data_IF_001372282468
#
_entry.id   IF_001372282468
#
_cell.length_a   1.000
_cell.length_b   1.000
_cell.length_c   1.000
_cell.angle_alpha   90.00
_cell.angle_beta   90.00
_cell.angle_gamma   90.00
#
_symmetry.space_group_name_H-M   'P 1'
#
loop_
_entity.id
_entity.type
_entity.pdbx_description
1 polymer ?
#
# COMPACT_ATOMS: atom_id res chain seq x y z
N UNK A 1 2.87 20.36 -5.40
CA UNK A 1 1.94 20.12 -6.47
C UNK A 1 0.42 19.38 -6.08
N UNK A 2 1.21 18.05 -5.86
CA UNK A 2 0.21 17.06 -5.47
C UNK A 2 -0.82 17.56 -4.78
N UNK A 3 -0.45 18.34 -3.45
CA UNK A 3 -1.20 18.69 -2.19
C UNK A 3 -2.11 20.00 -2.99
N UNK A 4 -2.11 20.89 -3.50
CA UNK A 4 -2.64 21.80 -4.84
C UNK A 4 -3.68 20.95 -5.34
N UNK A 5 -3.32 19.97 -6.58
CA UNK A 5 -3.85 19.46 -6.96
C UNK A 5 -5.05 19.07 -6.44
N UNK A 6 -4.66 17.78 -4.81
CA UNK A 6 -6.01 17.29 -4.33
C UNK A 6 -6.79 17.97 -3.43
N UNK A 7 -6.32 19.20 -3.24
CA UNK A 7 -7.23 19.79 -2.61
C UNK A 7 -8.30 20.55 -3.19
N UNK A 8 -7.71 21.14 -4.60
CA UNK A 8 -8.37 21.86 -5.91
C UNK A 8 -9.86 20.34 -5.86
N UNK A 9 -9.56 19.04 -6.10
CA UNK A 9 -10.70 18.13 -6.16
C UNK A 9 -11.25 18.03 -5.15
N UNK A 10 -10.90 18.39 -4.20
CA UNK A 10 -11.67 18.04 -2.75
C UNK A 10 -12.85 19.60 -2.67
N UNK A 11 -12.14 20.60 -2.96
CA UNK A 11 -12.83 21.81 -3.27
C UNK A 11 -13.90 21.48 -4.56
N UNK A 12 -13.94 21.18 -5.83
CA UNK A 12 -14.68 21.19 -6.54
C UNK A 12 -15.76 20.05 -6.15
N UNK A 13 -15.53 18.65 -5.31
CA UNK A 13 -16.64 17.88 -4.75
C UNK A 13 -17.56 18.32 -4.01
N UNK A 14 -16.93 19.94 -3.25
CA UNK A 14 -17.99 20.54 -2.08
C UNK A 14 -17.41 19.64 -0.67
N UNK A 15 -16.07 18.74 -0.90
CA UNK A 15 -16.09 18.42 0.55
C UNK A 15 -14.81 19.43 1.40
N UNK A 16 -14.64 20.47 0.76
CA UNK A 16 -13.48 21.49 1.87
C UNK A 16 -13.62 21.37 3.53
N UNK A 17 -14.96 21.11 3.83
CA UNK A 17 -15.13 21.06 5.15
C UNK A 17 -15.09 19.77 5.60
N UNK A 18 -14.57 19.03 5.38
CA UNK A 18 -14.86 17.43 5.40
C UNK A 18 -13.53 16.76 5.21
N UNK A 19 -12.71 17.25 4.19
CA UNK A 19 -11.56 16.30 4.08
C UNK A 19 -10.58 17.79 3.34
N UNK A 20 -8.92 17.63 4.12
CA UNK A 20 -8.06 18.18 3.32
C UNK A 20 -6.71 17.34 3.09
N UNK A 21 -5.65 17.62 2.84
CA UNK A 21 -4.69 16.83 2.11
C UNK A 21 -3.79 18.30 2.61
N UNK A 22 -2.54 17.56 3.64
CA UNK A 22 -1.58 18.28 4.16
C UNK A 22 -0.13 17.86 4.04
N UNK A 23 0.75 18.23 3.59
CA UNK A 23 1.72 18.17 2.88
C UNK A 23 2.68 17.59 4.47
N UNK A 24 3.08 16.60 4.84
CA UNK A 24 3.31 16.61 6.46
C UNK A 24 4.49 15.88 6.55
N UNK A 25 5.47 15.94 7.12
CA UNK A 25 6.16 14.65 7.72
C UNK A 25 5.35 13.75 8.68
N UNK A 26 5.12 12.61 8.69
CA UNK A 26 5.07 11.68 9.60
C UNK A 26 5.24 11.83 11.30
N UNK A 27 6.20 12.56 11.32
CA UNK A 27 7.21 12.59 13.13
C UNK A 27 6.43 13.91 13.23
N UNK A 28 6.14 15.13 12.81
CA UNK A 28 5.90 16.53 12.85
C UNK A 28 4.21 16.11 12.93
N UNK A 29 3.20 15.01 12.67
CA UNK A 29 1.96 15.50 13.14
C UNK A 29 1.53 16.19 14.33
N UNK A 30 0.37 16.40 14.82
CA UNK A 30 -0.40 17.40 15.09
C UNK A 30 -0.48 16.87 16.30
N UNK A 31 -0.60 16.99 17.92
CA UNK A 31 -0.82 16.06 18.94
C UNK A 31 -2.67 16.01 19.19
N UNK A 32 -2.60 14.72 18.45
CA UNK A 32 -4.36 14.88 18.07
C UNK A 32 -4.45 13.20 17.82
N UNK A 33 -5.58 12.75 18.95
CA UNK A 33 -5.60 11.20 17.95
C UNK A 33 -6.40 11.35 17.67
N UNK A 34 -6.99 10.12 16.34
CA UNK A 34 -7.72 9.76 15.56
C UNK A 34 -8.47 8.56 15.85
N UNK A 35 -9.71 8.75 15.53
CA UNK A 35 -10.49 7.11 15.53
C UNK A 35 -9.94 6.43 14.72
N UNK A 36 -9.43 6.77 13.27
CA UNK A 36 -9.35 5.79 12.31
C UNK A 36 -7.69 5.93 11.74
N UNK A 37 -6.65 5.11 11.49
CA UNK A 37 -5.22 5.72 11.25
C UNK A 37 -5.56 4.81 10.02
N UNK A 38 -5.07 5.41 8.34
CA UNK A 38 -5.06 4.31 7.35
C UNK A 38 -3.19 4.57 6.79
N UNK A 39 -2.47 3.89 6.77
CA UNK A 39 -0.93 4.08 5.98
C UNK A 39 -0.95 3.33 4.58
N UNK A 40 -0.74 3.89 3.38
CA UNK A 40 -1.15 3.22 2.48
C UNK A 40 0.56 3.16 1.84
N UNK A 41 1.57 1.89 1.56
CA UNK A 41 2.54 1.92 0.92
C UNK A 41 3.28 2.99 1.29
N UNK A 42 3.80 3.45 2.83
CA UNK A 42 4.25 4.14 3.35
C UNK A 42 5.30 3.98 4.22
N UNK A 43 5.11 2.85 5.01
CA UNK A 43 5.98 2.17 5.39
C UNK A 43 7.07 1.64 4.80
N UNK A 44 7.49 1.42 3.61
CA UNK A 44 8.62 1.16 2.41
C UNK A 44 9.34 2.18 2.26
N UNK A 45 9.13 3.39 2.73
CA UNK A 45 9.88 4.87 2.37
C UNK A 45 10.31 5.04 3.95
N UNK A 46 10.02 4.35 4.96
CA UNK A 46 10.74 4.67 6.26
C UNK A 46 12.14 4.37 6.68
N UNK A 47 12.34 2.65 6.37
CA UNK A 47 13.28 2.53 6.65
C UNK A 47 13.45 1.58 8.01
N UNK A 48 14.11 0.25 7.71
CA UNK A 48 13.87 -0.60 9.00
C UNK A 48 14.28 -0.43 10.09
N UNK A 49 15.26 0.44 10.58
CA UNK A 49 15.65 0.83 11.71
C UNK A 49 14.76 1.92 12.37
N UNK A 50 13.73 2.54 11.56
CA UNK A 50 12.60 3.86 11.78
C UNK A 50 11.53 2.54 12.30
N UNK A 51 11.04 1.52 11.56
CA UNK A 51 9.76 1.16 12.14
C UNK A 51 9.54 1.08 13.24
N UNK A 52 10.03 1.04 14.13
CA UNK A 52 9.41 0.73 15.39
C UNK A 52 9.53 2.03 16.32
N UNK A 53 9.80 3.00 15.76
CA UNK A 53 9.42 4.38 15.92
C UNK A 53 8.14 4.45 15.50
N UNK A 54 7.88 4.21 14.06
CA UNK A 54 6.59 4.59 12.95
C UNK A 54 6.02 3.85 13.57
N UNK A 55 5.62 2.89 14.09
CA UNK A 55 4.60 2.13 14.54
C UNK A 55 4.17 2.65 15.87
N UNK A 56 5.22 3.45 17.00
CA UNK A 56 5.24 4.04 18.12
C UNK A 56 4.39 5.10 18.04
N UNK A 57 4.64 6.03 16.48
CA UNK A 57 3.63 7.14 16.33
C UNK A 57 2.61 6.83 16.36
N UNK A 58 1.96 5.83 15.17
CA UNK A 58 0.87 5.59 15.23
C UNK A 58 0.09 4.63 16.31
N UNK A 59 0.44 4.36 16.95
CA UNK A 59 -0.04 4.15 18.45
C UNK A 59 -0.23 4.74 19.40
N UNK A 60 0.46 6.17 19.39
CA UNK A 60 0.15 7.17 20.46
C UNK A 60 -0.81 7.96 19.39
N UNK A 61 -1.04 8.17 18.51
CA UNK A 61 -1.61 8.84 17.42
C UNK A 61 -3.15 8.55 17.47
N UNK A 62 -3.52 7.21 17.80
CA UNK A 62 -4.56 6.47 17.68
C UNK A 62 -5.56 6.32 18.95
N UNK A 63 -6.82 6.50 18.71
CA UNK A 63 -7.24 6.40 20.33
C UNK A 63 -7.57 5.00 20.83
N UNK A 64 -8.14 4.90 21.84
CA UNK A 64 -7.65 3.46 22.40
C UNK A 64 -9.33 2.41 21.25
N UNK A 65 -9.90 3.04 21.12
CA UNK A 65 -11.47 2.44 20.71
C UNK A 65 -10.94 2.74 19.01
N UNK A 66 -9.88 2.96 18.63
CA UNK A 66 -9.24 3.60 17.24
C UNK A 66 -9.21 2.04 16.09
N UNK A 67 -8.98 2.07 15.13
CA UNK A 67 -8.70 1.17 14.11
C UNK A 67 -7.62 1.59 12.98
N UNK A 68 -6.33 0.78 13.24
CA UNK A 68 -5.41 1.11 12.48
C UNK A 68 -5.18 0.06 10.75
N UNK A 69 -5.36 0.41 9.48
CA UNK A 69 -5.24 0.08 8.36
C UNK A 69 -3.75 0.21 8.00
N UNK A 70 -3.10 -1.04 7.77
CA UNK A 70 -1.43 -0.81 7.36
C UNK A 70 -1.76 -1.96 5.46
N UNK A 71 -1.42 -0.87 4.65
CA UNK A 71 -1.37 -1.37 3.34
C UNK A 71 0.45 -1.64 3.03
N UNK A 72 0.71 -2.66 3.18
CA UNK A 72 2.64 -2.27 2.29
C UNK A 72 2.44 -3.44 1.56
N UNK A 73 3.47 -3.37 0.57
CA UNK A 73 4.38 -4.51 -0.33
C UNK A 73 5.94 -5.30 0.48
N UNK A 74 5.63 -6.58 0.12
CA UNK A 74 7.16 -6.74 0.93
C UNK A 74 7.47 -7.91 -0.18
N UNK A 75 8.32 -8.78 0.45
CA UNK A 75 8.78 -10.22 -0.17
C UNK A 75 8.40 -11.44 0.59
N UNK A 76 8.16 -12.28 -0.04
CA UNK A 76 7.50 -13.70 0.83
C UNK A 76 9.02 -14.04 1.37
N UNK A 77 9.09 -14.65 2.45
CA UNK A 77 10.04 -15.58 2.98
C UNK A 77 10.01 -16.68 2.38
N UNK A 78 11.47 -17.25 1.95
CA UNK A 78 11.45 -18.64 1.84
C UNK A 78 11.60 -19.88 2.28
N UNK A 79 11.12 -20.83 2.58
CA UNK A 79 11.00 -21.52 3.70
C UNK A 79 12.49 -22.31 3.67
N UNK A 80 12.67 -22.96 2.43
CA UNK A 80 14.27 -23.89 2.33
C UNK A 80 14.58 -23.54 1.41
N UNK A 81 14.38 -22.81 0.58
CA UNK A 81 15.35 -22.15 -1.10
C UNK A 81 15.71 -20.55 -1.03
N UNK A 82 15.84 -19.60 0.25
CA UNK A 82 16.20 -18.41 0.06
C UNK A 82 17.99 -18.41 0.61
N UNK A 83 18.64 -17.71 0.20
CA UNK A 83 20.25 -17.32 0.80
C UNK A 83 20.38 -16.70 2.03
N UNK A 84 20.85 -17.50 2.95
CA UNK A 84 20.41 -17.50 4.13
C UNK A 84 21.67 -15.97 4.48
N UNK A 85 21.40 -15.15 5.38
CA UNK A 85 20.42 -15.53 6.07
C UNK A 85 19.20 -14.49 5.60
N UNK A 86 18.76 -14.47 4.95
CA UNK A 86 17.97 -13.56 4.61
C UNK A 86 16.34 -14.51 3.92
N UNK A 87 16.98 -15.54 3.41
CA UNK A 87 15.47 -16.01 2.80
C UNK A 87 15.29 -15.47 1.68
N UNK A 88 16.01 -14.71 0.94
CA UNK A 88 15.40 -14.05 -0.36
C UNK A 88 16.18 -14.98 -1.70
N UNK A 89 15.38 -14.95 -2.60
CA UNK A 89 15.88 -15.66 -3.55
C UNK A 89 16.60 -14.59 -4.68
N UNK A 90 17.90 -15.18 -5.37
CA UNK A 90 18.66 -14.47 -6.13
C UNK A 90 17.88 -13.18 -7.38
N UNK A 91 16.56 -13.70 -7.36
CA UNK A 91 15.91 -13.08 -8.78
C UNK A 91 15.15 -11.87 -7.94
N UNK A 92 14.89 -11.98 -6.77
CA UNK A 92 13.81 -10.51 -5.88
C UNK A 92 15.49 -10.12 -5.38
N UNK A 93 16.58 -10.25 -5.01
CA UNK A 93 17.37 -9.37 -4.66
C UNK A 93 17.48 -8.49 -6.21
N UNK A 94 17.57 -8.91 -7.23
CA UNK A 94 18.17 -8.36 -8.67
C UNK A 94 16.79 -7.78 -8.68
N UNK A 95 15.77 -7.89 -8.35
CA UNK A 95 14.20 -6.54 -8.07
C UNK A 95 14.41 -6.00 -7.42
N UNK A 96 14.79 -6.20 -6.27
CA UNK A 96 14.67 -5.09 -4.96
C UNK A 96 15.45 -3.85 -5.56
N UNK A 97 16.91 -4.40 -5.69
CA UNK A 97 17.87 -2.97 -5.99
C UNK A 97 17.59 -2.46 -6.91
N UNK A 98 17.09 -2.90 -8.27
CA UNK A 98 16.42 -2.46 -9.43
C UNK A 98 15.55 -1.22 -9.24
N UNK A 99 14.61 -1.89 -8.31
CA UNK A 99 13.75 -0.68 -7.99
C UNK A 99 14.39 -0.04 -7.14
N UNK A 100 14.77 0.16 -6.26
CA UNK A 100 15.38 0.56 -4.98
C UNK A 100 16.22 1.91 -6.05
N UNK A 101 17.20 1.43 -7.17
CA UNK A 101 18.07 1.90 -7.83
C UNK A 101 17.38 3.29 -9.03
N UNK A 102 16.32 2.76 -9.28
CA UNK A 102 15.76 3.34 -10.25
C UNK A 102 14.14 3.90 -10.19
N UNK A 103 12.98 3.12 -9.57
CA UNK A 103 11.77 3.58 -9.89
C UNK A 103 11.38 4.01 -8.50
N UNK A 104 11.95 3.48 -7.27
CA UNK A 104 12.09 4.11 -6.23
C UNK A 104 13.06 4.02 -5.55
N UNK A 105 13.89 5.27 -5.29
CA UNK A 105 14.65 5.24 -4.49
C UNK A 105 14.75 5.41 -2.79
N UNK A 106 15.75 4.30 -2.34
CA UNK A 106 15.45 4.78 -0.85
C UNK A 106 14.27 3.94 -0.31
N UNK A 107 13.38 3.07 -1.09
CA UNK A 107 12.68 2.31 -0.73
C UNK A 107 13.19 1.31 -0.49
N UNK A 108 12.30 0.34 0.91
CA UNK A 108 12.59 -1.27 1.31
C UNK A 108 11.38 -2.05 0.91
N UNK A 109 10.78 -2.78 0.56
CA UNK A 109 10.05 -3.75 0.09
C UNK A 109 10.70 -5.34 0.77
N UNK A 110 11.43 -4.81 1.40
CA UNK A 110 11.77 -6.93 1.45
C UNK A 110 11.28 -7.33 2.44
N UNK A 111 10.41 -7.06 3.51
CA UNK A 111 10.08 -6.89 5.04
C UNK A 111 9.00 -8.07 4.80
N UNK A 112 8.67 -9.20 4.85
CA UNK A 112 7.60 -10.47 5.03
C UNK A 112 6.61 -9.87 6.15
N UNK A 113 5.04 -10.16 6.12
CA UNK A 113 4.14 -9.63 6.63
C UNK A 113 4.76 -10.46 8.14
N UNK A 114 5.26 -11.06 8.81
CA UNK A 114 5.84 -11.88 9.78
C UNK A 114 6.43 -10.99 10.69
N UNK A 115 7.37 -10.01 9.85
CA UNK A 115 8.71 -9.03 10.44
C UNK A 115 7.61 -7.55 11.14
N UNK A 116 7.10 -7.44 9.98
CA UNK A 116 6.14 -6.54 9.76
C UNK A 116 5.29 -6.21 11.36
N UNK A 117 4.32 -7.49 11.35
CA UNK A 117 3.55 -7.76 12.46
C UNK A 117 4.61 -7.61 14.01
N UNK A 118 5.85 -8.66 13.50
CA UNK A 118 6.34 -8.62 14.97
C UNK A 118 6.58 -6.79 15.35
N UNK A 119 6.81 -6.12 14.26
CA UNK A 119 7.34 -4.47 14.48
C UNK A 119 5.29 -4.04 15.16
N UNK A 120 4.94 -4.25 14.65
CA UNK A 120 3.25 -3.82 15.29
C UNK A 120 2.65 -3.54 16.66
N UNK A 121 3.47 -5.66 16.59
CA UNK A 121 2.86 -5.88 18.19
C UNK A 121 3.69 -5.80 19.21
N UNK A 122 5.02 -5.38 18.78
CA UNK A 122 5.91 -4.19 19.86
C UNK A 122 5.50 -3.63 20.21
N UNK A 123 4.92 -2.48 19.13
CA UNK A 123 4.34 -0.93 19.68
C UNK A 123 3.09 -1.27 20.61
N UNK A 124 2.66 -2.80 20.80
CA UNK A 124 1.52 -2.36 21.41
C UNK A 124 0.14 -2.68 20.10
N UNK A 125 0.37 -3.28 19.47
CA UNK A 125 -0.91 -3.56 18.60
C UNK A 125 -1.25 -4.96 18.72
N UNK A 126 -2.40 -5.15 18.29
CA UNK A 126 -3.36 -6.70 18.33
C UNK A 126 -3.69 -6.58 16.95
N UNK A 127 -3.37 -7.35 16.50
CA UNK A 127 -3.35 -7.90 14.81
C UNK A 127 -4.73 -8.73 14.77
N UNK A 128 -5.76 -7.94 13.83
CA UNK A 128 -7.05 -8.36 13.99
C UNK A 128 -7.33 -9.35 12.70
N UNK A 129 -6.77 -8.76 11.31
CA UNK A 129 -6.66 -9.30 10.09
C UNK A 129 -5.71 -9.11 8.99
N UNK A 130 -4.65 -10.09 7.86
CA UNK A 130 -4.11 -9.84 7.55
C UNK A 130 -4.81 -10.39 6.44
N UNK A 131 -4.73 -9.48 5.21
CA UNK A 131 -5.46 -10.04 3.96
C UNK A 131 -3.98 -10.07 2.68
N UNK A 132 -3.71 -10.98 1.98
CA UNK A 132 -3.19 -10.92 0.75
C UNK A 132 -3.68 -10.32 -0.31
N UNK A 133 -3.77 -9.23 -0.58
CA UNK A 133 -4.34 -8.59 -1.98
C UNK A 133 -3.38 -8.45 -3.12
N UNK A 134 -2.18 -9.51 -3.30
CA UNK A 134 -1.31 -9.71 -4.30
C UNK A 134 -1.96 -9.82 -5.77
N UNK A 135 -2.48 -10.78 -5.85
CA UNK A 135 -3.37 -10.98 -7.18
C UNK A 135 -4.02 -10.12 -7.71
N UNK A 136 -4.58 -8.84 -6.67
CA UNK A 136 -5.42 -7.63 -7.31
C UNK A 136 -4.37 -6.75 -7.39
N UNK A 137 -2.93 -6.82 -6.60
CA UNK A 137 -1.96 -6.05 -7.38
C UNK A 137 -1.62 -6.05 -8.85
N UNK A 138 -1.30 -7.79 -8.82
CA UNK A 138 -1.18 -8.08 -10.31
C UNK A 138 -2.26 -7.74 -11.41
N UNK A 139 -2.99 -7.90 -11.43
CA UNK A 139 -4.41 -7.32 -11.92
C UNK A 139 -3.93 -5.95 -12.27
N UNK A 140 -3.99 -4.94 -11.77
CA UNK A 140 -3.83 -3.37 -11.55
C UNK A 140 -2.93 -3.25 -12.38
N UNK A 141 -1.49 -3.57 -12.05
CA UNK A 141 -0.24 -3.08 -12.64
C UNK A 141 -0.57 -3.97 -14.16
N UNK A 142 -0.60 -5.04 -14.17
CA UNK A 142 -0.92 -5.75 -15.58
C UNK A 142 -1.76 -4.57 -16.61
N UNK A 143 -2.62 -3.85 -16.24
CA UNK A 143 -3.58 -3.28 -16.56
C UNK A 143 -2.98 -1.47 -16.71
N UNK A 144 -1.92 -1.20 -16.14
CA UNK A 144 -1.08 -0.35 -16.08
C UNK A 144 -0.27 -0.32 -17.61
N UNK A 145 0.42 -1.21 -17.06
CA UNK A 145 1.39 -1.74 -18.71
C UNK A 145 0.79 -1.74 -19.75
N UNK A 146 -0.29 -2.22 -20.29
CA UNK A 146 -1.12 -2.56 -21.27
C UNK A 146 -1.83 -0.92 -21.73
N UNK A 147 -1.73 0.13 -20.59
CA UNK A 147 -1.65 1.48 -20.99
C UNK A 147 -0.84 2.07 -21.20
N UNK A 148 -0.04 1.95 -20.60
CA UNK A 148 1.75 2.24 -20.90
C UNK A 148 2.18 1.98 -22.33
N UNK A 149 1.95 0.84 -22.48
CA UNK A 149 2.13 0.27 -24.12
C UNK A 149 0.96 0.72 -25.25
N UNK A 150 -0.21 0.64 -24.58
CA UNK A 150 -0.97 1.82 -25.70
C UNK A 150 -0.81 3.33 -26.01
N UNK A 151 -0.37 3.75 -25.21
CA UNK A 151 0.22 5.18 -25.04
C UNK A 151 1.79 5.41 -25.18
N UNK A 152 2.32 4.36 -25.94
CA UNK A 152 3.35 4.31 -26.18
C UNK A 152 4.49 5.80 -27.13
N UNK A 153 3.38 6.10 -28.15
CA UNK A 153 3.76 7.20 -28.64
C UNK A 153 3.82 8.51 -27.48
N UNK A 154 2.93 9.17 -26.83
CA UNK A 154 2.50 10.27 -26.29
C UNK A 154 4.02 10.07 -25.04
N UNK A 155 4.12 8.46 -24.38
CA UNK A 155 5.45 8.92 -23.40
C UNK A 155 6.67 8.67 -23.82
N UNK A 156 6.51 8.43 -25.14
CA UNK A 156 8.11 8.77 -25.84
C UNK A 156 8.61 10.48 -26.25
N UNK A 157 7.21 11.01 -26.63
CA UNK A 157 7.75 12.28 -27.12
C UNK A 157 7.53 13.08 -25.49
N UNK A 158 6.61 13.16 -24.31
CA UNK A 158 6.89 13.60 -23.04
C UNK A 158 8.47 13.04 -22.59
N UNK A 159 8.46 11.84 -22.26
CA UNK A 159 9.36 11.49 -21.49
C UNK A 159 10.99 10.79 -22.20
N UNK A 160 10.90 10.65 -23.22
CA UNK A 160 11.32 9.47 -24.14
C UNK A 160 11.97 8.54 -23.87
N UNK A 161 13.12 7.85 -24.61
CA UNK A 161 13.32 6.18 -25.24
C UNK A 161 13.42 5.09 -23.81
N UNK A 162 15.04 5.89 -22.48
CA UNK A 162 15.26 5.50 -21.37
C UNK A 162 13.88 5.44 -20.59
N UNK A 163 12.84 6.31 -20.27
CA UNK A 163 12.29 6.57 -19.48
C UNK A 163 10.96 5.55 -19.65
N UNK A 164 10.67 5.64 -21.19
CA UNK A 164 9.19 4.54 -21.60
C UNK A 164 10.27 2.85 -21.58
N UNK A 165 10.89 2.41 -21.54
CA UNK A 165 12.36 1.06 -21.57
C UNK A 165 12.11 0.80 -20.27
N UNK A 166 12.57 1.83 -19.30
CA UNK A 166 12.45 1.21 -17.61
C UNK A 166 11.14 1.09 -17.03
N UNK A 167 10.17 1.95 -17.32
CA UNK A 167 8.68 1.64 -16.77
C UNK A 167 8.39 0.76 -17.38
N UNK A 168 8.31 0.28 -18.85
CA UNK A 168 7.64 -0.87 -19.17
C UNK A 168 8.80 -1.80 -18.52
N UNK A 169 10.10 -2.59 -18.45
CA UNK A 169 10.32 -3.36 -17.45
C UNK A 169 9.66 -3.61 -16.30
N UNK A 170 9.92 -2.00 -15.58
CA UNK A 170 9.25 -2.32 -14.45
C UNK A 170 7.92 -2.63 -14.12
N UNK A 171 6.84 -2.37 -15.18
CA UNK A 171 5.50 -2.69 -14.79
C UNK A 171 5.39 -4.31 -15.49
N UNK A 172 5.98 -4.44 -16.58
CA UNK A 172 5.95 -6.26 -16.86
C UNK A 172 6.52 -6.72 -16.12
N UNK A 173 8.30 -7.00 -14.83
CA UNK A 173 8.19 -7.52 -14.29
C UNK A 173 7.09 -7.58 -12.69
N UNK A 174 6.80 -6.50 -12.50
CA UNK A 174 5.92 -6.64 -11.18
C UNK A 174 4.51 -7.26 -11.52
N UNK A 175 3.81 -7.13 -12.29
CA UNK A 175 2.36 -7.52 -12.31
C UNK A 175 3.08 -9.49 -12.70
N UNK A 176 3.94 -9.64 -13.32
CA UNK A 176 4.62 -10.92 -13.39
C UNK A 176 5.03 -11.57 -11.73
N UNK A 177 5.72 -11.14 -10.95
CA UNK A 177 6.26 -11.52 -9.29
C UNK A 177 4.68 -11.65 -8.55
N UNK A 178 3.86 -10.44 -8.68
CA UNK A 178 2.89 -10.32 -8.08
C UNK A 178 1.98 -12.00 -8.66
N UNK A 179 1.94 -11.86 -10.06
CA UNK A 179 1.11 -13.34 -10.37
C UNK A 179 1.66 -14.75 -9.41
N UNK A 180 3.01 -14.73 -9.34
CA UNK A 180 3.85 -15.58 -8.76
C UNK A 180 3.88 -15.70 -7.33
N UNK A 181 3.84 -14.75 -6.40
CA UNK A 181 3.79 -14.53 -5.40
C UNK A 181 4.54 -14.30 -5.04
N UNK A 182 5.47 -13.95 -5.27
CA UNK A 182 7.25 -13.55 -4.83
C UNK A 182 7.73 -12.20 -3.98
N UNK A 183 6.45 -11.14 -4.46
CA UNK A 183 6.19 -10.06 -4.08
C UNK A 183 4.90 -9.97 -3.95
N UNK A 184 4.50 -9.68 -2.66
CA UNK A 184 2.93 -9.65 -1.87
C UNK A 184 2.82 -8.08 -1.23
N UNK A 185 1.87 -8.20 -1.08
CA UNK A 185 0.87 -7.18 -0.73
C UNK A 185 -0.22 -7.62 0.61
N UNK A 186 -0.14 -6.56 1.41
CA UNK A 186 -1.09 -7.12 2.37
C UNK A 186 -1.92 -6.05 3.01
N UNK A 187 -2.78 -6.08 3.19
CA UNK A 187 -3.72 -4.97 4.12
C UNK A 187 -3.73 -5.85 5.45
N UNK A 188 -3.17 -5.29 6.70
CA UNK A 188 -3.41 -5.79 7.76
C UNK A 188 -4.32 -4.51 8.68
N UNK A 189 -5.24 -5.04 9.82
CA UNK A 189 -6.17 -4.24 9.98
C UNK A 189 -6.15 -4.74 11.89
N UNK A 190 -5.40 -3.42 12.92
CA UNK A 190 -5.18 -3.59 13.81
C UNK A 190 -5.91 -2.52 14.54
N UNK A 191 -6.14 -2.82 16.25
CA UNK A 191 -6.04 -1.78 17.44
C UNK A 191 -4.85 -1.71 18.39
N UNK A 192 -5.61 -1.00 19.00
CA UNK A 192 -4.66 -1.28 20.78
C UNK A 192 -4.63 -2.47 21.49
N UNK A 193 -3.76 -3.11 21.81
CA UNK A 193 -3.89 -4.41 22.65
C UNK A 193 -4.21 -4.00 24.19
N UNK A 194 -5.83 -3.85 24.27
CA UNK A 194 -6.32 -3.26 25.52
C UNK A 194 -7.28 -4.22 26.06
N UNK A 195 -7.32 -4.16 27.17
CA UNK A 195 -8.41 -5.17 27.85
C UNK A 195 -9.53 -4.65 27.58
N UNK A 196 -9.65 -3.85 27.82
CA UNK A 196 -11.02 -3.10 27.54
C UNK A 196 -11.75 -3.12 25.89
N UNK A 197 -10.74 -3.32 25.38
CA UNK A 197 -11.25 -3.27 23.60
C UNK A 197 -12.29 -4.04 23.55
N UNK A 198 -13.95 -3.67 22.66
CA UNK A 198 -15.09 -4.13 22.27
C UNK A 198 -14.98 -5.02 21.00
N UNK A 199 -13.85 -6.41 21.06
CA UNK A 199 -13.48 -7.33 20.17
C UNK A 199 -14.84 -7.93 19.31
N UNK A 200 -15.84 -7.88 19.81
CA UNK A 200 -17.32 -8.27 19.31
C UNK A 200 -17.29 -7.36 17.99
N UNK A 201 -17.11 -6.00 17.78
CA UNK A 201 -17.40 -5.53 16.56
C UNK A 201 -16.56 -6.49 15.21
N UNK A 202 -15.89 -7.35 15.35
CA UNK A 202 -15.27 -8.26 14.44
C UNK A 202 -16.06 -9.60 13.80
N UNK A 203 -17.09 -9.62 15.09
CA UNK A 203 -17.98 -11.24 14.71
C UNK A 203 -18.62 -11.19 13.33
N UNK A 204 -18.53 -11.74 12.56
CA UNK A 204 -19.17 -11.96 11.26
C UNK A 204 -18.97 -10.63 10.45
N UNK A 205 -17.59 -10.26 10.63
CA UNK A 205 -17.31 -9.77 9.60
C UNK A 205 -15.80 -9.63 9.05
N UNK A 206 -15.94 -10.30 7.86
CA UNK A 206 -14.26 -11.11 7.18
C UNK A 206 -14.42 -10.00 5.75
N UNK A 207 -13.85 -9.45 5.70
CA UNK A 207 -12.92 -8.15 4.57
C UNK A 207 -13.29 -8.18 3.41
N UNK A 208 -13.38 -9.12 2.53
CA UNK A 208 -14.30 -9.40 1.47
C UNK A 208 -15.80 -9.81 0.94
N UNK A 209 -15.41 -11.55 1.82
CA UNK A 209 -16.98 -12.10 1.48
C UNK A 209 -18.09 -11.79 1.58
N UNK A 210 -18.37 -10.16 2.26
CA UNK A 210 -19.37 -9.27 2.41
C UNK A 210 -19.97 -8.50 2.02
N UNK A 211 -19.16 -7.95 0.70
CA UNK A 211 -19.25 -7.37 -0.55
C UNK A 211 -19.96 -7.79 -1.36
N UNK A 212 -21.75 -7.41 -1.43
CA UNK A 212 -22.88 -8.22 -2.32
C UNK A 212 -22.36 -8.54 -3.57
N UNK A 213 -22.61 -9.12 -4.19
CA UNK A 213 -22.39 -9.05 -5.23
C UNK A 213 -23.01 -8.14 -6.39
N UNK A 214 -24.15 -7.61 -5.99
CA UNK A 214 -24.60 -5.67 -6.58
C UNK A 214 -23.76 -4.71 -6.13
N UNK A 215 -22.94 -4.96 -5.28
CA UNK A 215 -22.10 -3.50 -4.95
C UNK A 215 -21.13 -3.54 -5.28
N UNK A 216 -20.35 -4.94 -5.89
CA UNK A 216 -19.08 -5.47 -6.62
C UNK A 216 -19.53 -4.83 -8.43
N UNK A 217 -21.15 -5.15 -8.80
CA UNK A 217 -21.17 -4.47 -9.83
C UNK A 217 -21.50 -2.90 -10.07
N UNK A 218 -21.63 -1.81 -8.86
CA UNK A 218 -21.63 -0.61 -8.89
C UNK A 218 -20.36 0.16 -8.95
N UNK A 219 -19.63 -1.11 -7.78
CA UNK A 219 -17.71 -0.19 -8.42
C UNK A 219 -17.07 -0.27 -8.95
N UNK A 220 -17.60 -1.11 -10.08
CA UNK A 220 -17.05 -1.53 -11.62
C UNK A 220 -17.68 -0.59 -12.49
N UNK A 221 -18.71 0.16 -12.03
CA UNK A 221 -19.85 1.01 -12.85
C UNK A 221 -19.38 2.51 -12.63
N UNK A 222 -18.83 2.38 -11.12
CA UNK A 222 -18.75 4.10 -11.32
C UNK A 222 -17.00 4.06 -11.86
N UNK A 223 -16.32 3.19 -11.83
CA UNK A 223 -14.87 3.56 -12.64
C UNK A 223 -15.07 3.54 -13.75
N UNK A 224 -15.91 3.06 -14.34
CA UNK A 224 -16.26 3.35 -16.25
C UNK A 224 -16.66 4.43 -16.66
N UNK A 225 -17.72 5.23 -15.95
CA UNK A 225 -17.84 6.77 -16.12
C UNK A 225 -17.01 7.70 -15.70
N UNK A 226 -16.15 7.38 -14.89
CA UNK A 226 -14.79 8.51 -14.69
C UNK A 226 -14.17 8.89 -16.00
N UNK A 227 -14.32 7.55 -17.00
CA UNK A 227 -13.17 7.76 -18.13
C UNK A 227 -14.13 8.17 -19.33
N UNK A 228 -15.30 8.77 -19.45
CA UNK A 228 -16.12 9.32 -20.38
C UNK A 228 -16.34 10.49 -20.31
N UNK A 229 -15.79 11.35 -19.17
CA UNK A 229 -15.45 12.89 -18.67
C UNK A 229 -14.53 13.30 -19.24
N UNK A 230 -13.63 13.02 -19.71
CA UNK A 230 -12.06 13.21 -19.84
C UNK A 230 -11.56 13.57 -21.56
N UNK A 231 -12.64 13.53 -22.39
CA UNK A 231 -12.58 13.31 -23.56
C UNK A 231 -12.84 15.10 -23.86
#
# INVERSE_FOLDING_TARGET
>A
KQTAFGNARIAKAGLSDRAKIECLDYRALPDKQWDRIVSLEMVEHVGIKNLGKYFKIVYDHLKDDGLFLLQFCGLRRGADQGVPPVGLRPEDMIWGLFMNKYIFPGADASLPLSDMCKYMEKAGFDIHSAENISIHYSVTIKRWHDNWLRNKKAVLDAYGERWFRMWNLFLAWSWRIGAQGNSECFQVVAHKNLDHFNRKIFIGKNSLAQVKPSDRERLVATNGTAHAEAE
#
